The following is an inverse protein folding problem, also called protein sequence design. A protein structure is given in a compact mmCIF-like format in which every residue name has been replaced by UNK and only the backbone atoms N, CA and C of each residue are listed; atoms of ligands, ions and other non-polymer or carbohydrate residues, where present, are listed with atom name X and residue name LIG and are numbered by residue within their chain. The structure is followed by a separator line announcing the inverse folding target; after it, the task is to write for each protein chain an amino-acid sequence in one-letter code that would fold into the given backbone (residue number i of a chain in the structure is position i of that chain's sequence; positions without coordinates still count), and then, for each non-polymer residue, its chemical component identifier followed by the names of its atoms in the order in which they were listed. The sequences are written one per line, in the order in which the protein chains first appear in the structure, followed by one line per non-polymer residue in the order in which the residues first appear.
data_IF_234421741373
#
_entry.id   IF_234421741373
#
_cell.length_a   1.000
_cell.length_b   1.000
_cell.length_c   1.000
_cell.angle_alpha   90.00
_cell.angle_beta   90.00
_cell.angle_gamma   90.00
#
_symmetry.space_group_name_H-M   'P 1'
#
loop_
_entity.id
_entity.type
_entity.pdbx_description
1 polymer ?
#
# COMPACT_ATOMS: atom_id res chain seq x y z
N UNK A 1 56.36 25.50 18.17
CA UNK A 1 55.73 25.12 17.81
C UNK A 1 55.14 25.70 16.34
N UNK A 2 55.92 24.94 14.94
CA UNK A 2 55.84 24.37 14.05
C UNK A 2 54.82 24.89 13.02
N UNK A 3 54.68 26.62 12.34
CA UNK A 3 53.56 26.76 12.11
C UNK A 3 53.22 26.20 11.23
N UNK A 4 54.14 25.65 10.10
CA UNK A 4 53.43 24.95 8.59
C UNK A 4 53.03 23.76 8.88
N UNK A 5 52.91 22.53 10.39
CA UNK A 5 52.55 21.83 11.10
C UNK A 5 51.23 21.69 11.51
N UNK A 6 50.77 22.73 12.37
CA UNK A 6 49.76 23.60 13.03
C UNK A 6 48.62 23.62 11.67
N UNK A 7 49.10 23.98 10.59
CA UNK A 7 48.33 24.26 9.09
C UNK A 7 47.74 22.90 8.65
N UNK A 8 48.92 22.05 8.44
CA UNK A 8 48.62 20.58 8.36
C UNK A 8 47.31 20.07 8.86
N UNK A 9 48.11 20.10 10.08
CA UNK A 9 46.96 19.34 11.31
C UNK A 9 45.28 20.24 11.41
N UNK A 10 45.15 21.54 11.14
CA UNK A 10 43.87 22.41 10.43
C UNK A 10 43.31 21.35 9.33
N UNK A 11 44.10 21.76 8.31
CA UNK A 11 43.44 20.71 6.67
C UNK A 11 43.20 19.92 7.24
N UNK A 12 43.58 18.75 8.09
CA UNK A 12 43.31 17.17 8.12
C UNK A 12 42.18 17.07 8.94
N UNK A 13 41.95 18.02 9.84
CA UNK A 13 40.74 18.03 10.97
C UNK A 13 39.88 18.34 10.06
N UNK A 14 39.56 19.16 9.21
CA UNK A 14 38.89 19.91 8.21
C UNK A 14 38.19 18.52 7.48
N UNK A 15 39.48 17.66 6.76
CA UNK A 15 39.13 17.14 5.53
C UNK A 15 38.15 15.81 6.27
N UNK A 16 38.90 15.20 7.42
CA UNK A 16 38.25 14.33 8.43
C UNK A 16 36.79 14.52 8.71
N UNK A 17 36.65 15.69 9.15
CA UNK A 17 35.24 16.31 9.32
C UNK A 17 34.16 16.16 8.54
N UNK A 18 35.00 16.92 6.74
CA UNK A 18 33.94 16.42 5.57
C UNK A 18 33.58 14.95 5.15
N UNK A 19 34.52 14.36 5.53
CA UNK A 19 34.10 12.96 5.16
C UNK A 19 33.34 11.73 6.48
N UNK A 20 32.73 12.13 7.53
CA UNK A 20 31.43 12.30 8.30
C UNK A 20 30.37 13.03 7.81
N UNK A 21 30.43 13.96 6.94
CA UNK A 21 29.02 14.60 6.84
C UNK A 21 28.56 13.95 5.39
N UNK A 22 28.69 12.62 5.29
CA UNK A 22 27.90 12.20 3.90
C UNK A 22 27.23 10.91 4.88
N UNK A 23 25.94 11.12 4.58
CA UNK A 23 24.97 10.22 4.87
C UNK A 23 23.91 10.24 6.05
N UNK A 24 23.34 11.62 6.31
CA UNK A 24 22.20 11.78 7.76
C UNK A 24 21.15 11.78 6.13
N UNK A 25 20.33 11.85 5.02
CA UNK A 25 20.34 12.39 3.77
C UNK A 25 20.26 11.38 3.06
N UNK A 26 19.16 9.86 3.58
CA UNK A 26 18.64 8.91 2.75
C UNK A 26 18.44 8.03 3.40
N UNK A 27 16.95 8.18 4.55
CA UNK A 27 16.41 7.24 5.20
C UNK A 27 15.10 7.76 5.59
N UNK A 28 14.70 9.28 5.14
CA UNK A 28 12.98 9.09 5.12
C UNK A 28 12.43 9.32 4.36
N UNK A 29 12.62 7.97 3.24
CA UNK A 29 11.85 8.08 2.43
C UNK A 29 10.36 6.96 2.08
N UNK A 30 10.38 6.49 3.38
CA UNK A 30 9.41 5.51 3.58
C UNK A 30 9.16 5.29 4.95
N UNK A 31 8.76 6.08 6.16
CA UNK A 31 8.49 6.09 7.58
C UNK A 31 7.05 5.58 7.10
N UNK A 32 6.91 4.40 7.69
CA UNK A 32 5.57 3.65 7.74
C UNK A 32 5.62 4.14 9.29
N UNK A 33 5.36 4.75 10.01
CA UNK A 33 4.92 5.56 11.06
C UNK A 33 4.13 4.15 11.73
N UNK A 34 4.89 3.42 12.40
CA UNK A 34 4.37 2.08 13.30
C UNK A 34 3.49 2.84 14.34
N UNK A 35 3.23 4.10 15.13
CA UNK A 35 2.11 4.62 15.74
C UNK A 35 0.99 4.95 15.45
N UNK A 36 -0.01 4.71 16.21
CA UNK A 36 -1.42 4.52 16.18
C UNK A 36 -1.55 6.21 16.07
N UNK A 37 -2.23 7.17 15.25
CA UNK A 37 -2.89 8.32 15.56
C UNK A 37 -4.63 8.49 15.73
N UNK A 38 -4.45 9.48 16.56
CA UNK A 38 -6.01 9.98 16.89
C UNK A 38 -6.70 10.33 15.46
N UNK A 39 -7.74 9.97 15.08
CA UNK A 39 -8.49 10.16 13.96
C UNK A 39 -9.54 11.11 13.99
N UNK A 40 -9.73 11.98 13.56
CA UNK A 40 -11.04 13.20 13.96
C UNK A 40 -10.99 13.51 12.16
N UNK A 41 -11.63 13.63 11.03
CA UNK A 41 -11.53 13.73 9.91
C UNK A 41 -12.66 14.96 9.97
N UNK A 42 -12.12 15.75 9.10
CA UNK A 42 -12.82 16.96 9.04
C UNK A 42 -13.84 16.67 7.41
N UNK A 43 -14.01 17.12 6.74
CA UNK A 43 -14.84 17.01 5.55
C UNK A 43 -14.57 16.17 4.63
N UNK A 44 -14.40 14.81 4.19
CA UNK A 44 -14.04 14.45 3.03
C UNK A 44 -14.52 14.78 1.62
N UNK A 45 -13.41 14.89 0.92
CA UNK A 45 -13.43 15.29 -0.47
C UNK A 45 -13.26 13.60 -1.06
N UNK A 46 -14.60 13.29 -1.61
CA UNK A 46 -14.18 11.78 -2.28
C UNK A 46 -14.04 12.57 -4.12
N UNK A 47 -13.24 11.72 -4.64
CA UNK A 47 -12.37 11.71 -5.77
C UNK A 47 -13.33 10.53 -6.83
N UNK A 48 -13.83 11.06 -7.84
CA UNK A 48 -14.35 10.53 -8.87
C UNK A 48 -13.58 10.51 -9.61
N UNK A 49 -14.23 9.11 -11.05
CA UNK A 49 -13.78 9.71 -12.19
C UNK A 49 -13.81 10.70 -12.94
N UNK A 50 -13.28 12.14 -13.30
CA UNK A 50 -13.29 13.05 -13.90
C UNK A 50 -13.88 13.72 -13.34
N UNK A 51 -14.38 13.77 -11.81
CA UNK A 51 -14.62 15.20 -10.65
C UNK A 51 -14.25 14.38 -9.60
N UNK A 52 -14.73 15.75 -9.01
CA UNK A 52 -14.52 15.65 -7.01
C UNK A 52 -15.97 16.02 -6.21
N UNK A 53 -16.01 15.28 -5.37
CA UNK A 53 -17.48 15.94 -4.50
C UNK A 53 -17.45 15.60 -2.97
N UNK A 54 -17.73 16.80 -2.22
CA UNK A 54 -18.04 16.37 -0.81
C UNK A 54 -19.27 15.25 -0.40
N UNK A 55 -19.99 15.11 -1.11
CA UNK A 55 -20.98 14.47 -0.78
C UNK A 55 -20.98 12.74 -1.65
N UNK A 56 -20.89 11.40 -1.14
CA UNK A 56 -20.31 9.97 -1.07
C UNK A 56 -22.02 9.62 -2.14
N UNK A 57 -21.62 9.40 -3.34
CA UNK A 57 -22.20 8.94 -4.63
C UNK A 57 -22.70 7.35 -5.06
N UNK A 58 -21.27 6.38 -3.68
CA UNK A 58 -21.71 5.25 -3.96
C UNK A 58 -19.80 4.93 -4.80
N UNK A 59 -19.84 3.88 -4.75
CA UNK A 59 -18.97 2.95 -5.15
C UNK A 59 -18.23 2.94 -7.16
N UNK A 60 -19.10 3.10 -7.71
CA UNK A 60 -19.03 3.43 -9.51
C UNK A 60 -17.88 4.50 -9.24
N UNK A 61 -16.75 3.94 -9.51
CA UNK A 61 -16.06 5.24 -10.27
C UNK A 61 -14.95 5.99 -9.49
N UNK A 62 -15.18 5.71 -7.89
CA UNK A 62 -14.36 6.09 -6.90
C UNK A 62 -13.05 5.92 -6.92
N UNK A 63 -12.40 6.94 -6.73
CA UNK A 63 -10.71 6.61 -6.20
C UNK A 63 -9.89 6.56 -5.12
N UNK A 64 -11.07 7.03 -4.13
CA UNK A 64 -10.65 7.58 -3.28
C UNK A 64 -10.99 8.60 -2.18
N UNK A 65 -10.92 8.99 -1.39
CA UNK A 65 -10.85 10.44 -0.49
C UNK A 65 -10.08 11.17 -0.61
N UNK A 66 -9.70 12.86 -0.04
CA UNK A 66 -9.05 13.44 0.71
C UNK A 66 -9.75 14.05 2.16
N UNK A 67 -9.18 13.78 3.12
CA UNK A 67 -9.46 14.79 4.07
C UNK A 67 -8.57 14.94 4.96
N UNK A 68 -8.76 16.30 5.58
CA UNK A 68 -7.59 16.96 6.84
C UNK A 68 -7.98 16.44 7.87
N UNK A 69 -6.99 15.79 8.39
CA UNK A 69 -7.01 15.29 10.28
C UNK A 69 -7.08 16.28 11.14
N UNK A 70 -7.92 16.80 12.24
CA UNK A 70 -8.09 17.92 12.86
C UNK A 70 -6.65 17.97 14.18
N UNK A 71 -6.19 16.79 14.41
CA UNK A 71 -5.23 16.36 15.20
C UNK A 71 -4.24 17.30 14.49
N UNK A 72 -3.53 16.15 13.90
CA UNK A 72 -1.98 17.11 13.48
C UNK A 72 -2.34 17.38 12.10
N UNK A 73 -3.27 17.70 11.87
CA UNK A 73 -3.53 19.06 10.38
C UNK A 73 -2.89 18.13 9.43
N UNK A 74 -2.40 16.99 9.16
CA UNK A 74 -2.31 16.40 7.88
C UNK A 74 -3.10 16.31 7.02
N UNK A 75 -3.44 15.91 5.62
CA UNK A 75 -4.23 15.61 4.74
C UNK A 75 -3.93 14.38 4.39
N UNK A 76 -5.51 13.36 4.63
CA UNK A 76 -5.03 11.65 4.28
C UNK A 76 -5.75 11.47 3.23
N UNK A 77 -4.43 10.77 2.18
CA UNK A 77 -5.63 10.32 0.92
C UNK A 77 -6.17 8.64 2.11
N UNK A 78 -7.62 8.62 1.83
CA UNK A 78 -8.23 7.38 2.32
C UNK A 78 -8.33 6.44 0.92
N UNK A 79 -8.15 5.37 1.13
CA UNK A 79 -8.58 3.91 -0.39
C UNK A 79 -9.68 4.15 -0.47
N UNK A 80 -10.14 3.66 -1.55
CA UNK A 80 -11.28 3.33 -1.68
C UNK A 80 -12.14 1.81 -0.25
N UNK A 81 -11.45 1.17 -0.41
CA UNK A 81 -11.56 -0.37 0.79
C UNK A 81 -11.60 0.62 2.18
N UNK A 82 -11.25 1.31 2.34
CA UNK A 82 -11.26 2.77 3.58
C UNK A 82 -12.21 3.51 4.08
N UNK A 83 -12.78 4.09 2.03
CA UNK A 83 -14.10 5.10 2.21
C UNK A 83 -15.18 4.35 2.46
N UNK A 84 -15.34 3.07 1.59
CA UNK A 84 -16.35 1.94 2.16
C UNK A 84 -16.31 2.07 3.64
N UNK A 85 -15.70 1.50 3.99
CA UNK A 85 -15.48 1.39 5.66
C UNK A 85 -15.51 2.19 6.57
N UNK A 86 -16.07 3.62 6.06
CA UNK A 86 -16.40 4.92 6.86
C UNK A 86 -17.86 4.41 6.44
N UNK A 87 -18.43 4.51 5.10
CA UNK A 87 -19.52 4.28 4.64
C UNK A 87 -19.48 3.49 5.86
N UNK A 88 -19.80 2.36 5.74
CA UNK A 88 -20.16 1.31 6.64
C UNK A 88 -20.22 1.55 8.10
N UNK A 89 -19.18 1.89 9.04
CA UNK A 89 -19.14 2.48 10.08
C UNK A 89 -20.31 3.36 10.19
N UNK A 90 -20.02 4.72 9.64
CA UNK A 90 -21.05 5.94 10.01
C UNK A 90 -22.37 5.87 9.19
N UNK A 91 -22.72 4.51 8.82
CA UNK A 91 -23.91 4.73 7.61
C UNK A 91 -24.29 5.60 6.63
N UNK A 92 -23.09 6.04 5.97
CA UNK A 92 -22.94 6.84 4.94
C UNK A 92 -22.76 8.36 5.45
N UNK A 93 -22.52 8.47 6.80
CA UNK A 93 -22.72 10.31 7.21
C UNK A 93 -21.17 11.04 7.17
N UNK A 94 -20.04 9.48 6.97
CA UNK A 94 -18.61 9.96 7.54
C UNK A 94 -17.83 10.96 8.62
N UNK A 95 -19.08 10.65 9.60
CA UNK A 95 -19.06 11.20 10.89
C UNK A 95 -18.66 10.21 11.85
N UNK A 96 -18.10 9.92 12.36
CA UNK A 96 -17.31 8.96 13.40
C UNK A 96 -17.97 9.15 14.83
N UNK A 97 -18.76 8.40 15.13
CA UNK A 97 -19.20 8.72 16.19
C UNK A 97 -18.44 8.42 17.84
N UNK A 98 -17.72 7.44 17.07
CA UNK A 98 -16.35 7.01 18.16
C UNK A 98 -15.35 7.19 17.69
N UNK A 99 -14.20 7.07 18.53
CA UNK A 99 -12.76 7.67 18.58
C UNK A 99 -11.85 6.52 17.58
N UNK A 100 -11.51 6.73 16.91
CA UNK A 100 -10.89 6.13 15.49
C UNK A 100 -9.38 6.51 15.64
N UNK A 101 -8.56 5.18 15.99
CA UNK A 101 -7.03 5.63 15.51
C UNK A 101 -6.80 5.22 14.31
N UNK A 102 -5.95 5.72 13.08
CA UNK A 102 -5.37 5.37 12.33
C UNK A 102 -3.83 4.91 12.05
N UNK A 103 -3.62 4.22 11.42
CA UNK A 103 -2.17 4.07 11.10
C UNK A 103 -2.07 4.54 9.75
N UNK A 104 -0.78 4.89 9.16
CA UNK A 104 -0.41 5.72 7.87
C UNK A 104 0.80 5.68 7.79
N UNK A 105 1.12 5.76 5.96
CA UNK A 105 2.51 6.32 5.49
C UNK A 105 2.59 7.65 5.12
N UNK A 106 3.16 8.31 5.65
CA UNK A 106 4.21 9.47 4.96
C UNK A 106 4.66 9.19 3.03
N UNK A 107 4.33 10.21 2.54
CA UNK A 107 4.10 10.37 1.25
C UNK A 107 5.18 11.25 1.02
N UNK A 108 6.13 11.08 0.24
CA UNK A 108 7.46 12.41 0.13
C UNK A 108 7.65 12.96 -1.27
N UNK A 109 6.89 13.94 -1.36
CA UNK A 109 7.15 15.06 -2.12
C UNK A 109 5.97 15.09 -3.23
N UNK A 110 5.34 16.29 -3.84
CA UNK A 110 4.51 16.26 -5.14
C UNK A 110 3.35 15.83 -4.89
N UNK A 111 2.71 15.50 -4.16
CA UNK A 111 1.25 14.93 -4.07
C UNK A 111 0.17 15.62 -3.61
N UNK A 112 -1.27 15.65 -3.57
CA UNK A 112 -2.18 16.67 -3.11
C UNK A 112 -2.59 16.55 -1.59
N UNK A 113 -1.86 15.49 -0.94
CA UNK A 113 -1.94 14.96 0.38
C UNK A 113 -0.64 14.45 1.03
N UNK A 114 -0.44 14.46 2.35
CA UNK A 114 0.42 14.43 3.54
C UNK A 114 0.85 12.89 3.62
N UNK A 115 -0.23 12.11 3.90
CA UNK A 115 -0.43 11.05 4.10
C UNK A 115 -1.54 9.77 3.76
N UNK A 116 -1.05 8.69 3.64
CA UNK A 116 -2.08 7.42 3.21
C UNK A 116 -2.75 6.60 4.33
N UNK A 117 -4.05 6.62 4.79
CA UNK A 117 -4.34 5.48 5.29
C UNK A 117 -4.16 4.65 5.59
N UNK A 118 -2.67 3.65 6.21
CA UNK A 118 -3.10 2.20 5.89
C UNK A 118 -3.97 0.90 6.83
N UNK A 119 -4.58 2.11 8.00
CA UNK A 119 -5.27 1.03 8.95
C UNK A 119 -6.17 1.74 9.74
N UNK A 120 -7.30 0.81 10.68
CA UNK A 120 -8.24 1.90 11.05
C UNK A 120 -7.72 0.87 12.26
N UNK A 121 -8.64 1.44 13.19
CA UNK A 121 -8.70 0.27 14.70
C UNK A 121 -9.77 1.45 15.80
N UNK A 122 -9.95 0.54 16.65
CA UNK A 122 -11.20 0.95 17.68
C UNK A 122 -10.27 1.76 18.77
N UNK A 123 -11.11 2.64 19.70
CA UNK A 123 -10.28 2.31 20.76
C UNK A 123 -9.23 1.40 22.05
N UNK A 124 -10.11 0.41 22.26
CA UNK A 124 -9.73 -0.97 22.10
C UNK A 124 -8.30 -1.48 21.87
N UNK A 125 -8.06 -0.56 20.58
CA UNK A 125 -6.36 -1.02 19.68
C UNK A 125 -7.34 -2.10 18.72
N UNK A 126 -8.75 -3.15 18.73
CA UNK A 126 -8.98 -3.75 17.60
C UNK A 126 -8.83 -3.21 16.39
N UNK A 127 -8.47 -3.89 14.79
CA UNK A 127 -8.37 -3.76 13.96
C UNK A 127 -10.08 -3.67 13.28
N UNK A 128 -10.04 -2.41 12.63
CA UNK A 128 -11.54 -1.96 12.10
C UNK A 128 -11.07 -2.75 10.74
N UNK A 129 -11.98 -3.39 10.24
CA UNK A 129 -11.41 -4.37 9.04
C UNK A 129 -12.11 -3.76 7.83
N UNK A 130 -10.99 -3.74 6.62
CA UNK A 130 -11.03 -2.78 5.26
C UNK A 130 -12.27 -3.85 4.96
N UNK A 131 -13.04 -2.95 3.91
CA UNK A 131 -14.35 -3.58 3.36
C UNK A 131 -13.51 -3.62 1.62
N UNK A 132 -12.88 -4.83 1.87
CA UNK A 132 -11.84 -5.21 0.40
C UNK A 132 -13.04 -5.69 -0.11
N UNK A 133 -12.96 -5.92 -1.85
CA UNK A 133 -13.28 -7.20 -2.80
C UNK A 133 -12.87 -8.53 -2.46
N UNK A 134 -11.20 -8.51 -1.77
CA UNK A 134 -10.28 -9.24 -2.17
C UNK A 134 -10.96 -10.00 -0.69
N UNK A 135 -11.68 -9.49 0.35
CA UNK A 135 -11.75 -10.20 1.44
C UNK A 135 -12.84 -11.36 1.13
N UNK A 136 -12.53 -12.82 1.93
CA UNK A 136 -13.76 -13.62 1.79
C UNK A 136 -14.85 -13.77 3.15
N UNK A 137 -14.48 -12.45 4.23
CA UNK A 137 -15.35 -12.90 5.24
C UNK A 137 -16.51 -11.79 5.77
N UNK A 138 -16.84 -10.99 4.20
CA UNK A 138 -17.62 -10.11 4.33
C UNK A 138 -19.12 -10.21 4.58
N UNK A 139 -19.66 -9.78 5.46
CA UNK A 139 -20.88 -9.65 5.67
C UNK A 139 -22.07 -9.39 4.83
N UNK A 140 -23.31 -10.05 4.57
CA UNK A 140 -24.18 -9.76 3.55
C UNK A 140 -24.25 -7.74 3.87
N UNK A 141 -24.30 -7.18 4.82
CA UNK A 141 -24.51 -5.92 5.38
C UNK A 141 -23.03 -4.87 4.92
N UNK A 142 -22.14 -5.72 4.73
CA UNK A 142 -20.67 -5.26 4.63
C UNK A 142 -20.63 -4.89 3.11
N UNK A 143 -21.27 -5.98 2.23
CA UNK A 143 -20.87 -6.10 0.96
C UNK A 143 -22.46 -4.81 0.36
N UNK A 144 -23.40 -4.78 0.59
CA UNK A 144 -24.43 -3.52 0.13
C UNK A 144 -23.90 -2.16 0.44
N UNK A 145 -22.44 -2.02 0.81
CA UNK A 145 -21.60 -0.53 0.71
C UNK A 145 -20.64 -0.64 -0.91
N UNK A 146 -21.09 -1.92 -1.40
CA UNK A 146 -20.45 -1.81 -2.78
C UNK A 146 -21.46 -1.92 -3.74
N UNK A 147 -21.60 -1.30 -4.72
CA UNK A 147 -22.47 -0.96 -6.00
C UNK A 147 -22.45 -1.74 -6.28
N UNK A 148 -21.88 -2.96 -6.81
CA UNK A 148 -21.39 -4.20 -7.96
C UNK A 148 -20.83 -5.14 -6.83
N UNK A 149 -21.13 -5.75 -6.27
CA UNK A 149 -19.93 -6.23 -5.08
C UNK A 149 -19.44 -8.04 -5.96
N UNK A 150 -20.58 -8.07 -6.57
CA UNK A 150 -20.54 -9.75 -7.17
C UNK A 150 -19.78 -9.86 -8.39
N UNK A 151 -19.95 -8.55 -9.19
CA UNK A 151 -19.36 -8.40 -10.46
C UNK A 151 -17.89 -8.12 -10.33
N UNK A 152 -17.58 -7.03 -8.95
CA UNK A 152 -16.73 -6.46 -8.45
C UNK A 152 -15.07 -7.70 -7.99
N UNK A 153 -15.94 -8.60 -7.37
CA UNK A 153 -15.20 -9.84 -7.14
C UNK A 153 -15.12 -10.92 -8.41
N UNK A 154 -15.85 -10.85 -9.42
CA UNK A 154 -15.57 -12.00 -10.83
C UNK A 154 -14.58 -11.17 -11.30
N UNK A 155 -14.64 -9.39 -11.26
CA UNK A 155 -13.59 -9.56 -12.33
C UNK A 155 -12.13 -9.36 -11.58
N UNK A 156 -12.24 -9.34 -9.86
CA UNK A 156 -10.82 -9.74 -9.47
C UNK A 156 -10.23 -10.92 -9.67
N UNK A 157 -11.22 -11.89 -9.71
CA UNK A 157 -10.44 -13.20 -9.70
C UNK A 157 -10.55 -13.35 -10.87
N UNK A 158 -10.70 -12.98 -12.33
CA UNK A 158 -10.48 -12.90 -13.95
C UNK A 158 -8.84 -12.06 -13.86
N UNK A 159 -8.88 -11.50 -13.45
CA UNK A 159 -8.04 -10.45 -12.92
C UNK A 159 -6.39 -11.43 -12.26
N UNK A 160 -6.62 -11.90 -11.48
CA UNK A 160 -5.28 -12.61 -10.67
C UNK A 160 -5.78 -13.83 -11.43
N UNK A 161 -6.81 -14.60 -12.46
CA UNK A 161 -6.25 -15.79 -13.24
C UNK A 161 -5.19 -15.54 -14.31
N UNK A 162 -6.20 -14.22 -14.81
CA UNK A 162 -4.35 -13.79 -16.23
C UNK A 162 -3.33 -13.50 -15.67
N UNK A 163 -2.84 -12.93 -14.09
CA UNK A 163 -1.75 -12.60 -14.32
C UNK A 163 -1.09 -14.33 -13.54
N UNK A 164 -1.93 -15.11 -12.91
CA UNK A 164 -1.35 -16.68 -12.80
C UNK A 164 -1.03 -16.94 -14.34
N UNK A 165 -1.51 -16.82 -15.19
CA UNK A 165 -1.40 -17.10 -16.67
C UNK A 165 -0.07 -16.94 -17.13
N UNK A 166 -0.06 -15.22 -16.91
CA UNK A 166 1.18 -14.48 -17.66
C UNK A 166 2.77 -14.35 -16.98
N UNK A 167 2.27 -14.82 -15.88
CA UNK A 167 3.16 -15.73 -15.17
C UNK A 167 3.92 -16.71 -15.48
N UNK A 168 2.83 -17.70 -16.01
CA UNK A 168 3.18 -19.23 -16.46
C UNK A 168 3.85 -19.04 -17.94
N UNK A 169 3.05 -17.78 -19.25
CA UNK A 169 3.77 -18.12 -19.90
C UNK A 169 5.25 -17.61 -20.40
N UNK A 170 5.96 -16.68 -18.80
CA UNK A 170 6.75 -15.96 -19.25
C UNK A 170 7.71 -16.73 -18.36
N UNK A 171 7.43 -17.94 -17.52
CA UNK A 171 8.37 -18.96 -17.32
C UNK A 171 8.65 -20.19 -18.47
N UNK A 172 7.63 -20.13 -19.07
CA UNK A 172 7.53 -21.40 -20.07
C UNK A 172 8.53 -20.61 -21.28
N UNK A 173 8.43 -19.14 -21.33
CA UNK A 173 9.18 -18.94 -22.19
C UNK A 173 10.38 -18.94 -21.73
N UNK A 174 10.73 -18.74 -20.75
CA UNK A 174 12.33 -18.60 -20.01
C UNK A 174 12.73 -20.05 -20.04
N UNK A 175 12.09 -21.13 -20.07
CA UNK A 175 12.33 -22.55 -19.82
C UNK A 175 12.76 -22.89 -21.33
N UNK A 176 11.95 -22.27 -22.28
CA UNK A 176 12.23 -22.70 -23.75
C UNK A 176 13.77 -22.02 -24.45
N UNK A 177 14.11 -20.73 -23.52
CA UNK A 177 15.17 -20.01 -24.32
C UNK A 177 16.37 -20.27 -23.60
N UNK A 178 16.36 -21.02 -21.89
CA UNK A 178 17.73 -21.75 -21.61
C UNK A 178 17.61 -23.32 -22.45
N UNK A 179 16.85 -24.03 -22.97
CA UNK A 179 17.29 -25.02 -23.65
C UNK A 179 18.06 -25.11 -25.39
N UNK A 180 18.39 -23.69 -25.34
CA UNK A 180 19.17 -23.68 -26.79
C UNK A 180 20.70 -24.43 -26.79
N UNK A 181 21.27 -24.96 -25.85
CA UNK A 181 22.88 -25.25 -25.47
C UNK A 181 22.70 -26.58 -24.84
N UNK A 182 22.81 -27.65 -25.28
CA UNK A 182 23.70 -28.78 -24.78
C UNK A 182 23.15 -29.42 -23.69
N UNK A 183 22.79 -30.89 -24.24
CA UNK A 183 22.79 -31.88 -22.90
C UNK A 183 22.05 -32.55 -21.84
N UNK A 184 21.17 -33.12 -22.32
CA UNK A 184 20.71 -34.42 -21.40
C UNK A 184 20.11 -34.21 -19.80
N UNK A 185 18.95 -33.86 -19.32
CA UNK A 185 18.59 -34.53 -18.22
C UNK A 185 17.24 -33.89 -18.52
N UNK A 186 16.00 -34.63 -18.44
CA UNK A 186 14.80 -34.37 -18.61
C UNK A 186 14.48 -34.21 -17.08
N UNK A 187 14.19 -32.66 -16.44
CA UNK A 187 13.05 -32.18 -15.42
C UNK A 187 11.88 -31.80 -16.30
N UNK A 188 10.90 -32.64 -15.83
CA UNK A 188 9.72 -32.79 -15.71
C UNK A 188 8.45 -32.02 -14.68
N UNK A 189 7.91 -30.70 -14.60
CA UNK A 189 7.21 -30.32 -13.81
C UNK A 189 5.73 -30.38 -14.02
N UNK A 190 5.43 -31.14 -12.97
CA UNK A 190 4.26 -30.93 -12.76
C UNK A 190 2.85 -30.61 -11.71
N UNK A 191 1.80 -30.14 -12.00
CA UNK A 191 0.76 -29.56 -11.05
C UNK A 191 -0.16 -29.86 -10.84
N UNK A 192 -0.84 -30.53 -9.58
CA UNK A 192 -1.99 -30.96 -9.51
C UNK A 192 -2.14 -30.49 -7.79
N UNK A 193 -3.53 -31.14 -7.52
CA UNK A 193 -4.43 -30.79 -6.39
C UNK A 193 -3.68 -30.81 -5.39
N UNK A 194 -2.29 -31.00 -5.05
CA UNK A 194 -1.72 -32.23 -3.73
C UNK A 194 -0.39 -30.94 -3.64
N UNK A 195 -0.20 -30.01 -4.72
CA UNK A 195 1.27 -29.38 -4.40
C UNK A 195 2.18 -29.60 -5.79
N UNK A 196 3.31 -28.78 -5.52
CA UNK A 196 4.61 -28.47 -6.69
C UNK A 196 5.05 -29.88 -6.55
N UNK A 197 5.78 -30.39 -7.34
CA UNK A 197 7.14 -30.89 -7.25
C UNK A 197 8.04 -31.13 -8.42
N UNK A 198 8.93 -31.86 -8.78
CA UNK A 198 10.43 -31.48 -9.71
C UNK A 198 10.00 -33.05 -9.94
N UNK A 199 10.08 -33.84 -11.27
CA UNK A 199 9.97 -35.01 -11.39
C UNK A 199 11.79 -34.83 -12.28
N UNK A 200 12.42 -35.44 -11.65
CA UNK A 200 13.48 -36.35 -12.20
C UNK A 200 13.45 -37.34 -13.14
N UNK A 201 13.93 -37.42 -14.83
CA UNK A 201 13.77 -38.82 -15.54
C UNK A 201 14.84 -39.24 -15.71
N UNK A 202 15.57 -40.22 -15.46
CA UNK A 202 17.14 -40.55 -16.24
C UNK A 202 17.30 -41.32 -17.34
#
# INVERSE_FOLDING_TARGET
MNKRLLIVFIITCITISSLFAVSAFTAEEEKILESKYDFYPSTFIFEYNGYNTTNYNGDTGLKGAYVDNTVDNMTYFVPVEYVRTFAWLTKNTFTPDDHIDVKHSLIVENRSYDCILLGMFNKDGSEIPKLDVKSKDLTKEQRSYFDNYDQSREEYYQEQNQYALEDMEDSLSRANSRNSKDHKSHYGFYYGTNGRGLVYTP
#
